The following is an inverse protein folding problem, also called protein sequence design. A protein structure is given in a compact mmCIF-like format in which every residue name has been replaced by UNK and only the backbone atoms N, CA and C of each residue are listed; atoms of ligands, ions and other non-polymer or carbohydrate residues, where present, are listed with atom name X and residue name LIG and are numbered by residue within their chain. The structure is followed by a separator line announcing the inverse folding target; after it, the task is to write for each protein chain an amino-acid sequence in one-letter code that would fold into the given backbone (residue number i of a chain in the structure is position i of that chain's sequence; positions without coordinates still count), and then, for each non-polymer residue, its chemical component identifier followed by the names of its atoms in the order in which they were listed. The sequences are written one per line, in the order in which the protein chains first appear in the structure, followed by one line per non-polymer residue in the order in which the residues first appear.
data_IF_911283633456
#
_entry.id   IF_911283633456
#
_cell.length_a   1.000
_cell.length_b   1.000
_cell.length_c   1.000
_cell.angle_alpha   90.00
_cell.angle_beta   90.00
_cell.angle_gamma   90.00
#
_symmetry.space_group_name_H-M   'P 1'
#
loop_
_entity.id
_entity.type
_entity.pdbx_description
1 polymer ?
#
# COMPACT_ATOMS: atom_id res chain seq x y z
N UNK A 1 -40.01 -37.35 43.83
CA UNK A 1 -39.85 -36.10 43.76
C UNK A 1 -38.85 -35.76 42.68
N UNK A 2 -39.24 -35.12 42.09
CA UNK A 2 -38.01 -34.20 40.78
C UNK A 2 -36.50 -33.74 41.55
N UNK A 3 -35.76 -33.93 40.46
CA UNK A 3 -34.95 -33.29 39.17
C UNK A 3 -34.12 -31.76 38.96
N UNK A 4 -33.30 -32.04 38.46
CA UNK A 4 -32.51 -30.98 37.93
C UNK A 4 -30.90 -31.71 38.32
N UNK A 5 -30.11 -30.62 37.69
CA UNK A 5 -30.27 -30.46 35.97
C UNK A 5 -28.92 -30.46 35.52
N UNK A 6 -28.57 -30.87 34.59
CA UNK A 6 -28.47 -30.14 32.74
C UNK A 6 -27.03 -29.96 32.65
N UNK A 7 -26.29 -30.11 31.97
CA UNK A 7 -24.90 -30.18 30.93
C UNK A 7 -24.78 -30.54 30.43
N UNK A 8 -25.11 -30.40 29.24
CA UNK A 8 -24.57 -30.32 28.07
C UNK A 8 -23.02 -30.94 27.54
N UNK A 9 -23.09 -31.77 26.55
CA UNK A 9 -21.85 -31.80 25.75
C UNK A 9 -21.46 -30.37 24.91
N UNK A 10 -20.19 -30.33 24.82
CA UNK A 10 -19.36 -29.57 23.29
C UNK A 10 -18.17 -29.62 23.49
N UNK A 11 -17.56 -31.01 23.42
CA UNK A 11 -16.54 -30.50 21.44
C UNK A 11 -15.59 -29.81 21.60
N UNK A 12 -14.52 -29.99 21.27
CA UNK A 12 -13.24 -29.42 21.18
C UNK A 12 -12.90 -28.54 19.16
N UNK A 13 -11.95 -27.62 19.44
CA UNK A 13 -11.46 -27.22 18.65
C UNK A 13 -10.38 -27.09 18.70
N UNK A 14 -9.30 -27.93 17.96
CA UNK A 14 -8.10 -27.87 17.30
C UNK A 14 -8.28 -26.44 16.51
N UNK A 15 -7.16 -26.05 16.64
CA UNK A 15 -6.64 -25.36 15.04
C UNK A 15 -7.20 -24.04 14.78
N UNK A 16 -6.52 -22.52 15.03
CA UNK A 16 -5.21 -22.08 13.84
C UNK A 16 -4.68 -21.54 14.14
N UNK A 17 -3.39 -21.53 14.02
CA UNK A 17 -2.44 -20.29 14.01
C UNK A 17 -3.09 -19.49 12.66
N UNK A 18 -3.93 -18.80 12.74
CA UNK A 18 -4.33 -17.74 11.90
C UNK A 18 -3.06 -16.41 12.04
N UNK A 19 -2.08 -16.76 11.05
CA UNK A 19 -1.75 -15.28 11.01
C UNK A 19 -2.71 -14.13 10.48
N UNK A 20 -2.92 -13.69 11.79
CA UNK A 20 -3.63 -12.80 11.56
C UNK A 20 -3.09 -11.51 10.62
N UNK A 21 -4.14 -11.03 9.43
CA UNK A 21 -3.62 -10.16 8.68
C UNK A 21 -3.39 -8.81 9.67
N UNK A 22 -2.49 -8.29 9.75
CA UNK A 22 -2.44 -7.23 10.76
C UNK A 22 -2.94 -5.53 10.21
N UNK A 23 -3.33 -5.90 8.74
CA UNK A 23 -4.09 -4.61 8.50
C UNK A 23 -5.28 -4.95 7.41
N UNK A 24 -6.34 -4.48 7.25
CA UNK A 24 -6.90 -4.73 6.18
C UNK A 24 -7.75 -3.81 5.63
N UNK A 25 -7.68 -3.03 4.63
CA UNK A 25 -8.36 -1.98 3.73
C UNK A 25 -9.42 -2.52 2.39
N UNK A 26 -10.61 -1.39 2.76
CA UNK A 26 -11.05 -1.60 1.28
C UNK A 26 -10.30 -1.07 -0.14
N UNK A 27 -10.70 -1.96 -0.71
CA UNK A 27 -10.01 -2.08 -2.07
C UNK A 27 -10.46 -0.46 -3.31
N UNK A 28 -9.51 0.33 -3.25
CA UNK A 28 -9.74 1.75 -3.71
C UNK A 28 -9.32 2.20 -4.79
N UNK A 29 -8.47 1.35 -5.57
CA UNK A 29 -7.96 1.66 -6.53
C UNK A 29 -8.85 1.51 -7.66
N UNK A 30 -8.82 3.00 -8.41
CA UNK A 30 -9.71 3.32 -9.65
C UNK A 30 -8.43 2.50 -10.82
N UNK A 31 -9.20 1.26 -11.82
CA UNK A 31 -8.61 0.46 -12.58
C UNK A 31 -7.83 1.86 -13.75
N UNK A 32 -6.60 1.60 -13.91
CA UNK A 32 -6.16 2.92 -15.68
C UNK A 32 -7.14 2.54 -16.82
N UNK A 33 -7.45 3.62 -17.14
CA UNK A 33 -8.25 3.48 -18.52
C UNK A 33 -7.22 3.57 -19.28
N UNK A 34 -7.71 3.12 -20.84
CA UNK A 34 -6.26 2.75 -21.80
C UNK A 34 -5.91 4.07 -21.78
N UNK A 35 -6.80 5.13 -22.24
CA UNK A 35 -6.43 6.74 -22.44
C UNK A 35 -4.97 6.74 -21.46
N UNK A 36 -5.54 6.80 -20.14
CA UNK A 36 -4.23 7.37 -19.27
C UNK A 36 -3.11 6.28 -19.60
N UNK A 37 -3.08 5.07 -20.07
CA UNK A 37 -2.16 4.54 -19.99
C UNK A 37 -1.39 5.02 -21.25
N UNK A 38 -1.86 5.30 -22.22
CA UNK A 38 -1.10 6.20 -23.50
C UNK A 38 -0.43 7.37 -23.02
N UNK A 39 -1.08 8.05 -22.36
CA UNK A 39 -0.41 9.42 -21.93
C UNK A 39 0.91 9.27 -21.08
N UNK A 40 1.06 8.10 -20.72
CA UNK A 40 2.43 7.52 -19.57
C UNK A 40 3.62 7.25 -20.83
N UNK A 41 4.55 8.37 -21.02
CA UNK A 41 5.37 8.78 -22.00
C UNK A 41 6.62 8.96 -21.10
N UNK A 42 7.25 7.85 -20.19
CA UNK A 42 8.26 8.34 -19.50
C UNK A 42 8.15 7.12 -18.22
N UNK A 43 9.30 6.28 -18.15
CA UNK A 43 10.06 5.26 -17.33
C UNK A 43 9.23 4.66 -17.59
N UNK A 44 8.80 3.40 -17.55
CA UNK A 44 8.11 2.16 -17.46
C UNK A 44 9.10 0.83 -17.41
N UNK A 45 9.81 1.75 -16.21
CA UNK A 45 10.73 0.15 -15.68
C UNK A 45 10.15 -0.89 -15.15
N UNK A 46 8.85 -0.76 -14.47
CA UNK A 46 8.00 -1.42 -14.07
C UNK A 46 6.97 -1.75 -14.73
N UNK A 47 6.73 -1.30 -15.99
CA UNK A 47 5.62 -0.76 -16.99
C UNK A 47 4.31 0.17 -16.33
N UNK A 48 3.75 0.30 -17.32
CA UNK A 48 2.50 1.70 -17.91
C UNK A 48 1.95 1.86 -17.02
N UNK A 49 1.23 0.42 -16.38
CA UNK A 49 0.03 0.62 -15.47
C UNK A 49 0.53 1.29 -14.29
N UNK A 50 1.65 0.59 -13.36
CA UNK A 50 2.63 0.67 -12.37
C UNK A 50 3.11 2.54 -12.28
N UNK A 51 3.84 2.83 -13.42
CA UNK A 51 3.51 4.01 -13.20
C UNK A 51 2.35 5.24 -13.43
N UNK A 52 1.34 4.70 -13.73
CA UNK A 52 -0.34 5.43 -13.53
C UNK A 52 -0.26 5.60 -12.51
N UNK A 53 -0.43 4.31 -11.36
CA UNK A 53 -0.78 4.49 -9.79
C UNK A 53 0.56 4.98 -9.44
N UNK A 54 1.34 4.65 -9.34
CA UNK A 54 2.46 5.85 -8.95
C UNK A 54 2.13 7.31 -8.70
N UNK A 55 1.73 7.68 -9.97
CA UNK A 55 1.80 9.17 -10.26
C UNK A 55 0.03 9.69 -9.27
N UNK A 56 -0.86 8.51 -9.64
CA UNK A 56 -2.19 8.69 -9.03
C UNK A 56 -1.84 9.17 -7.39
N UNK A 57 -0.64 7.72 -6.50
CA UNK A 57 -0.31 8.08 -5.24
C UNK A 57 0.07 9.50 -5.26
N UNK A 58 1.14 9.86 -6.00
CA UNK A 58 2.19 11.25 -5.74
C UNK A 58 0.69 12.34 -5.85
N UNK A 59 -0.24 12.47 -6.70
CA UNK A 59 -1.10 13.58 -6.76
C UNK A 59 -2.26 13.52 -5.52
N UNK A 60 -2.52 12.56 -5.06
CA UNK A 60 -3.15 12.46 -3.73
C UNK A 60 -2.34 12.69 -2.50
N UNK A 61 -1.02 12.33 -2.47
CA UNK A 61 -0.28 12.52 -1.40
C UNK A 61 0.34 14.10 -1.16
N UNK A 62 0.56 14.74 -2.57
CA UNK A 62 1.28 16.20 -2.76
C UNK A 62 0.25 16.81 -3.01
N UNK A 63 0.08 17.47 -2.78
CA UNK A 63 -1.36 18.61 -3.03
C UNK A 63 -0.29 19.79 -3.12
N UNK A 64 -0.44 20.83 -4.09
CA UNK A 64 0.58 22.07 -4.32
C UNK A 64 -1.29 23.03 -3.96
N UNK A 65 -1.55 23.72 -2.48
CA UNK A 65 -2.33 24.67 -2.70
C UNK A 65 -1.57 26.09 -2.68
N UNK A 66 -2.39 27.03 -3.47
CA UNK A 66 -1.90 28.47 -3.78
C UNK A 66 -2.29 28.76 -1.70
N UNK A 67 -1.45 29.94 -1.46
CA UNK A 67 -1.40 30.34 -0.19
C UNK A 67 -2.59 31.13 0.14
N UNK A 68 -2.71 32.10 -1.08
CA UNK A 68 -3.81 33.37 -1.47
C UNK A 68 -4.24 33.52 -2.42
N UNK A 69 -5.10 33.43 -2.61
CA UNK A 69 -5.97 34.11 -4.57
C UNK A 69 -4.98 35.22 -4.85
N UNK A 70 -4.42 34.77 -5.58
CA UNK A 70 -3.65 36.02 -6.71
C UNK A 70 -2.18 36.00 -6.49
N UNK A 71 -1.42 35.41 -5.75
CA UNK A 71 0.38 35.22 -5.01
C UNK A 71 0.48 34.28 -5.80
N UNK A 72 1.07 33.65 -6.71
CA UNK A 72 1.90 32.07 -7.15
C UNK A 72 2.46 31.73 -6.24
N UNK A 73 3.30 32.32 -4.93
CA UNK A 73 3.32 31.47 -3.76
C UNK A 73 2.52 30.45 -3.51
N UNK A 74 3.00 29.17 -4.11
CA UNK A 74 2.17 27.37 -3.61
C UNK A 74 2.73 27.28 -2.17
N UNK A 75 2.03 26.56 -0.97
CA UNK A 75 2.40 25.56 -0.21
C UNK A 75 2.22 24.28 -0.85
N UNK A 76 3.53 23.18 -0.55
CA UNK A 76 3.05 21.99 -0.96
C UNK A 76 2.55 21.57 0.29
N UNK A 77 1.61 20.56 0.15
CA UNK A 77 0.63 20.16 1.44
C UNK A 77 1.05 18.25 1.19
N UNK A 78 1.55 17.45 1.99
CA UNK A 78 2.05 16.65 2.26
C UNK A 78 0.88 15.53 2.81
N UNK A 79 0.42 14.93 2.32
CA UNK A 79 -0.50 13.89 3.13
C UNK A 79 0.14 12.46 3.04
N UNK A 80 -0.44 11.95 4.36
CA UNK A 80 0.35 10.65 4.57
C UNK A 80 1.78 10.15 3.78
N UNK A 81 2.71 11.54 4.60
CA UNK A 81 4.01 11.33 4.17
C UNK A 81 4.89 10.10 3.72
N UNK A 82 4.92 9.84 5.11
CA UNK A 82 4.97 8.37 5.24
C UNK A 82 5.06 6.89 4.63
N UNK A 83 3.77 7.17 3.81
CA UNK A 83 3.32 6.01 3.17
C UNK A 83 4.21 6.45 1.45
N UNK A 84 3.83 7.49 1.28
CA UNK A 84 4.54 7.90 0.57
C UNK A 84 5.87 7.36 -0.15
N UNK A 85 6.53 8.24 1.04
CA UNK A 85 8.16 8.22 1.31
C UNK A 85 8.46 6.43 1.20
N UNK A 86 7.71 5.35 1.69
CA UNK A 86 8.22 3.79 1.94
C UNK A 86 7.32 3.13 0.33
N UNK A 87 6.86 3.64 -0.71
CA UNK A 87 6.32 3.44 -1.49
C UNK A 87 7.94 4.03 -2.65
N UNK A 88 7.82 4.93 -2.59
CA UNK A 88 9.32 5.53 -2.94
C UNK A 88 10.65 4.84 -2.62
N UNK A 89 10.44 4.02 -2.05
CA UNK A 89 11.62 3.29 -1.22
C UNK A 89 12.07 2.16 -1.58
N UNK A 90 10.07 1.49 -1.66
CA UNK A 90 10.17 0.06 -2.04
C UNK A 90 10.64 0.17 -3.80
N UNK A 91 9.82 1.39 -4.77
CA UNK A 91 10.28 1.36 -6.07
C UNK A 91 11.63 1.33 -6.46
N UNK A 92 12.56 2.37 -5.13
CA UNK A 92 13.91 2.43 -6.20
C UNK A 92 15.14 1.49 -5.36
N UNK A 93 14.87 0.00 -3.98
CA UNK A 93 15.14 -1.06 -3.49
C UNK A 93 14.63 -2.25 -4.83
N UNK A 94 13.83 -2.19 -5.24
CA UNK A 94 13.11 -3.10 -6.78
C UNK A 94 13.77 -2.75 -7.81
N UNK A 95 13.86 -1.26 -7.84
CA UNK A 95 14.81 -0.73 -9.05
C UNK A 95 16.64 -1.53 -9.10
N UNK A 96 17.09 -1.15 -7.74
CA UNK A 96 18.27 -1.42 -7.36
C UNK A 96 18.88 -3.58 -7.66
N UNK A 97 17.43 -3.87 -7.05
CA UNK A 97 17.60 -5.37 -7.56
C UNK A 97 17.52 -5.71 -8.78
N UNK A 98 16.80 -5.38 -9.55
CA UNK A 98 16.76 -5.36 -11.12
C UNK A 98 18.18 -5.22 -11.79
N UNK A 99 18.85 -4.16 -11.54
CA UNK A 99 19.97 -3.38 -11.96
C UNK A 99 21.17 -4.62 -11.22
N UNK A 100 20.98 -4.96 -10.23
CA UNK A 100 21.51 -6.16 -9.47
C UNK A 100 21.27 -7.74 -9.98
N UNK A 101 20.24 -7.75 -11.04
CA UNK A 101 19.87 -9.05 -11.89
C UNK A 101 19.49 -9.67 -10.39
N UNK A 102 19.15 -9.57 -9.27
CA UNK A 102 18.84 -10.61 -8.34
C UNK A 102 17.11 -10.53 -8.28
N UNK A 103 16.48 -9.86 -8.82
CA UNK A 103 14.91 -10.08 -9.38
C UNK A 103 14.90 -9.80 -10.81
N UNK A 104 13.18 -10.44 -11.61
CA UNK A 104 12.95 -10.52 -12.45
C UNK A 104 12.32 -8.93 -12.42
N UNK A 105 12.33 -8.76 -13.63
CA UNK A 105 11.50 -7.18 -14.04
C UNK A 105 10.21 -7.69 -14.06
N UNK A 106 9.26 -8.90 -14.26
CA UNK A 106 8.02 -9.05 -14.12
C UNK A 106 7.74 -9.26 -12.61
N UNK A 107 8.74 -10.07 -12.09
CA UNK A 107 8.49 -10.16 -10.12
C UNK A 107 8.18 -8.83 -9.40
N UNK A 108 9.27 -8.02 -9.80
CA UNK A 108 9.38 -6.31 -9.19
C UNK A 108 8.45 -5.41 -9.85
N UNK A 109 8.11 -5.48 -11.11
CA UNK A 109 6.76 -5.54 -11.42
C UNK A 109 5.63 -5.48 -10.47
N UNK A 110 4.85 -7.00 -10.69
CA UNK A 110 3.89 -7.57 -9.50
C UNK A 110 4.18 -6.77 -8.18
N UNK A 111 5.72 -6.90 -7.59
CA UNK A 111 5.32 -6.39 -5.82
C UNK A 111 5.01 -4.73 -6.05
N UNK A 112 5.30 -4.27 -6.87
CA UNK A 112 5.05 -2.79 -6.80
C UNK A 112 3.82 -2.64 -6.99
N UNK A 113 3.31 -3.39 -8.23
CA UNK A 113 1.65 -3.09 -8.39
C UNK A 113 1.06 -3.30 -7.18
N UNK A 114 1.59 -4.39 -6.38
CA UNK A 114 0.77 -5.00 -5.17
C UNK A 114 0.75 -3.59 -3.98
N UNK A 115 2.05 -3.40 -3.79
CA UNK A 115 2.57 -2.17 -3.08
C UNK A 115 1.70 -0.88 -3.11
N UNK A 116 1.31 -0.09 -4.56
CA UNK A 116 0.37 0.64 -4.96
C UNK A 116 -0.75 0.49 -4.45
N UNK A 117 -1.34 -0.62 -5.18
CA UNK A 117 -2.54 -0.69 -4.95
C UNK A 117 -2.71 -0.85 -3.33
N UNK A 118 -1.82 -1.53 -2.49
CA UNK A 118 -2.35 -1.24 -1.05
C UNK A 118 -1.51 0.31 -0.71
N UNK A 119 -0.92 1.03 -1.05
CA UNK A 119 -1.07 2.37 -0.75
C UNK A 119 -2.10 3.45 -1.08
N UNK A 120 -2.65 3.10 -2.24
CA UNK A 120 -3.52 4.01 -2.85
C UNK A 120 -4.92 3.91 -1.32
N UNK A 121 -5.23 2.20 -1.58
CA UNK A 121 -6.25 1.74 -0.53
C UNK A 121 -5.78 2.02 0.83
N UNK A 122 -5.11 2.39 1.61
CA UNK A 122 -4.82 2.89 2.57
C UNK A 122 -4.51 4.13 2.62
N UNK A 123 -4.67 5.10 1.56
CA UNK A 123 -4.63 5.81 1.74
C UNK A 123 -6.13 6.52 1.99
N UNK A 124 -7.27 6.09 1.73
CA UNK A 124 -8.58 6.28 1.64
C UNK A 124 -9.26 5.73 3.03
N UNK A 125 -7.98 4.29 2.98
CA UNK A 125 -8.85 4.27 5.07
C UNK A 125 -8.34 4.90 6.00
N UNK A 126 -9.15 5.15 6.75
CA UNK A 126 -8.88 5.79 8.06
C UNK A 126 -8.60 4.72 8.88
N UNK A 127 -7.93 3.88 9.17
CA UNK A 127 -7.22 3.01 9.94
C UNK A 127 -5.78 3.01 9.40
N UNK A 128 -5.59 3.40 8.47
CA UNK A 128 -3.75 3.65 7.72
C UNK A 128 -3.21 4.42 8.86
N UNK A 129 -3.54 5.18 9.84
CA UNK A 129 -2.16 5.46 11.17
C UNK A 129 -1.53 4.76 11.61
N UNK A 130 -2.21 3.73 12.01
CA UNK A 130 -1.37 2.18 12.96
C UNK A 130 -0.24 1.75 11.59
N UNK A 131 -1.07 1.36 10.24
CA UNK A 131 0.43 1.30 9.43
C UNK A 131 0.96 2.35 8.92
N UNK A 132 1.03 3.34 9.00
CA UNK A 132 1.73 4.54 8.63
C UNK A 132 2.60 4.23 9.91
N UNK A 133 2.51 4.68 10.51
CA UNK A 133 3.82 4.02 12.00
C UNK A 133 4.41 2.80 12.24
N UNK A 134 3.66 1.78 11.35
CA UNK A 134 4.78 0.69 10.98
C UNK A 134 5.51 0.48 9.80
N UNK A 135 5.04 1.78 8.77
CA UNK A 135 5.93 2.05 7.62
C UNK A 135 7.31 3.08 8.34
N UNK A 136 6.77 3.92 9.40
CA UNK A 136 7.49 5.32 10.22
C UNK A 136 8.69 3.91 10.76
N UNK A 137 8.43 3.28 11.50
CA UNK A 137 9.61 2.13 12.26
C UNK A 137 10.33 1.16 11.09
N UNK A 138 9.69 1.15 9.93
CA UNK A 138 10.42 0.38 8.95
C UNK A 138 11.13 0.76 8.06
N UNK A 139 11.12 2.08 7.98
CA UNK A 139 11.71 3.24 7.00
C UNK A 139 12.65 2.95 6.76
N UNK A 140 13.91 1.90 7.33
CA UNK A 140 15.30 1.73 7.01
C UNK A 140 15.55 0.62 5.89
N UNK A 141 14.66 -0.11 6.21
CA UNK A 141 14.90 -1.61 5.44
C UNK A 141 13.45 -2.04 4.21
N UNK A 142 14.06 -2.05 3.17
CA UNK A 142 12.95 -1.55 1.83
C UNK A 142 12.23 -3.36 1.72
N UNK A 143 12.40 -4.08 2.49
CA UNK A 143 12.68 -5.68 2.49
C UNK A 143 11.46 -5.74 3.23
N UNK A 144 11.49 -5.44 4.57
CA UNK A 144 10.65 -4.84 5.90
C UNK A 144 9.17 -4.12 5.06
N UNK A 145 9.60 -3.24 4.45
CA UNK A 145 8.46 -2.18 3.83
C UNK A 145 7.37 -3.14 2.75
N UNK A 146 8.29 -4.01 2.01
CA UNK A 146 7.68 -4.92 1.11
C UNK A 146 6.93 -6.09 1.64
N UNK A 147 7.54 -6.24 2.84
CA UNK A 147 6.64 -7.55 3.99
C UNK A 147 5.64 -6.67 4.85
N UNK A 148 5.46 -5.54 4.94
CA UNK A 148 4.38 -4.78 5.51
C UNK A 148 3.00 -4.43 5.02
N UNK A 149 3.31 -4.28 3.03
CA UNK A 149 2.93 -4.12 2.35
C UNK A 149 1.77 -5.40 2.18
N UNK A 150 2.82 -6.51 1.71
CA UNK A 150 2.14 -7.90 2.08
C UNK A 150 1.46 -8.55 3.03
N UNK A 151 1.63 -8.31 4.19
CA UNK A 151 0.74 -8.23 5.42
C UNK A 151 -0.87 -7.81 5.13
N UNK A 152 -0.70 -6.88 4.63
CA UNK A 152 -2.21 -5.91 4.20
C UNK A 152 -3.16 -6.94 3.11
N UNK A 153 -4.20 -7.18 3.75
CA UNK A 153 -5.33 -7.71 2.50
C UNK A 153 -5.99 -6.51 2.14
N UNK A 154 -6.60 -6.66 1.28
CA UNK A 154 -7.17 -5.93 0.55
C UNK A 154 -8.44 -6.41 0.44
N UNK A 155 -9.74 -6.01 1.15
CA UNK A 155 -11.23 -6.66 0.48
C UNK A 155 -12.09 -5.67 -0.29
#
# INVERSE_FOLDING_TARGET
MAAFAGNERETGTENTTATVPSFEFIYSVAQPTEQQLEQITGNAEFGKQTAFLYEQLQNLCVKRIPVVPGDPTTRIVIKKGDLFNAVRKVSKGLEDEMKDHKISCDEATNQMNKVLDVAISAFYSEDSKSFEKALRNSKKDYKQLVALFSKVILK
#
